data_IF_864052267140
#
_entry.id   IF_864052267140
#
_cell.length_a   1.000
_cell.length_b   1.000
_cell.length_c   1.000
_cell.angle_alpha   90.00
_cell.angle_beta   90.00
_cell.angle_gamma   90.00
#
_symmetry.space_group_name_H-M   'P 1'
#
loop_
_entity.id
_entity.type
_entity.pdbx_description
1 polymer ?
#
# COMPACT_ATOMS: atom_id res chain seq x y z
N UNK A 1 41.01 42.66 50.96
CA UNK A 1 39.87 43.01 50.02
C UNK A 1 39.43 41.35 49.38
N UNK A 2 38.37 41.23 49.96
CA UNK A 2 37.83 39.58 49.68
C UNK A 2 36.52 39.86 48.58
N UNK A 3 36.84 39.12 47.57
CA UNK A 3 35.94 39.49 45.90
C UNK A 3 34.96 38.19 46.18
N UNK A 4 33.75 38.08 46.45
CA UNK A 4 33.15 36.98 46.71
C UNK A 4 32.51 36.97 45.45
N UNK A 5 32.74 35.55 44.61
CA UNK A 5 31.94 35.65 43.56
C UNK A 5 30.69 34.43 43.74
N UNK A 6 29.61 35.15 43.14
CA UNK A 6 28.45 34.57 43.36
C UNK A 6 28.08 33.78 42.49
N UNK A 7 27.84 32.10 42.43
CA UNK A 7 26.98 31.73 41.27
C UNK A 7 26.03 31.72 41.48
N UNK A 8 25.58 32.16 39.91
CA UNK A 8 24.30 32.25 39.81
C UNK A 8 23.86 30.39 38.94
N UNK A 9 23.11 29.95 39.58
CA UNK A 9 22.58 28.23 39.39
C UNK A 9 21.83 29.01 38.44
N UNK A 10 22.02 28.43 37.11
CA UNK A 10 20.43 28.73 36.28
C UNK A 10 20.05 27.47 35.76
N UNK A 11 18.72 27.45 36.87
CA UNK A 11 17.72 26.18 36.40
C UNK A 11 17.62 26.11 34.60
N UNK A 12 18.38 24.98 33.98
CA UNK A 12 17.67 24.44 32.49
C UNK A 12 16.17 24.03 32.92
N UNK A 13 15.08 24.82 31.93
CA UNK A 13 13.84 24.13 32.52
C UNK A 13 13.93 23.19 31.06
N UNK A 14 13.17 22.48 31.21
CA UNK A 14 13.48 21.47 30.03
C UNK A 14 12.50 21.35 28.85
N UNK A 15 13.06 22.02 28.09
CA UNK A 15 12.00 22.13 26.42
C UNK A 15 11.17 21.19 26.58
N UNK A 16 9.80 20.83 26.59
CA UNK A 16 8.64 20.14 26.58
C UNK A 16 8.68 20.31 25.03
N UNK A 17 9.12 18.97 24.41
CA UNK A 17 8.94 18.74 22.90
C UNK A 17 7.47 18.90 22.57
N UNK A 18 7.10 19.67 21.54
CA UNK A 18 5.85 19.93 21.46
C UNK A 18 5.19 19.35 20.32
N UNK A 19 5.13 17.67 20.65
CA UNK A 19 4.55 16.73 19.79
C UNK A 19 2.97 17.46 18.98
N UNK A 20 3.01 17.98 17.85
CA UNK A 20 1.68 18.34 17.87
C UNK A 20 0.63 17.38 17.44
N UNK A 21 -0.37 17.07 18.59
CA UNK A 21 -1.36 16.06 18.43
C UNK A 21 -2.14 16.39 16.91
N UNK A 22 -1.47 14.84 16.23
CA UNK A 22 -2.22 14.64 14.89
C UNK A 22 -4.12 14.73 15.29
N UNK A 23 -4.59 16.27 14.80
CA UNK A 23 -6.05 16.17 14.83
C UNK A 23 -6.04 14.96 13.74
N UNK A 24 -7.18 13.91 14.25
CA UNK A 24 -7.92 12.70 13.49
C UNK A 24 -9.00 14.12 13.30
N UNK A 25 -8.61 13.83 12.27
CA UNK A 25 -9.86 14.54 11.13
C UNK A 25 -10.85 12.93 10.48
N UNK A 26 -11.80 13.11 11.24
CA UNK A 26 -13.35 11.76 11.07
C UNK A 26 -13.17 11.47 9.13
N UNK A 27 -12.85 10.65 9.05
CA UNK A 27 -13.30 10.33 7.62
C UNK A 27 -14.41 10.70 7.03
N UNK A 28 -14.25 11.12 5.30
CA UNK A 28 -15.25 11.84 4.99
C UNK A 28 -15.82 10.89 4.42
N UNK A 29 -17.23 10.51 5.22
CA UNK A 29 -18.21 9.30 4.71
C UNK A 29 -18.66 9.54 2.83
N UNK A 30 -17.64 9.22 2.53
CA UNK A 30 -18.06 8.59 1.18
C UNK A 30 -18.66 7.23 1.13
N UNK A 31 -19.82 7.32 0.57
CA UNK A 31 -20.97 6.29 -0.14
C UNK A 31 -21.72 5.43 1.24
N UNK A 32 -21.63 5.79 2.20
CA UNK A 32 -22.34 5.81 3.27
C UNK A 32 -21.56 4.29 4.33
N UNK A 33 -20.22 4.21 4.16
CA UNK A 33 -19.34 3.44 4.98
C UNK A 33 -19.24 4.66 6.03
N UNK A 34 -18.71 3.30 7.07
CA UNK A 34 -18.60 4.32 8.74
C UNK A 34 -17.17 3.10 9.15
N UNK A 35 -16.26 3.51 9.50
CA UNK A 35 -15.12 2.63 10.51
C UNK A 35 -15.34 2.98 11.61
N UNK A 36 -14.71 2.09 12.49
CA UNK A 36 -14.28 1.67 14.38
C UNK A 36 -13.32 1.57 14.16
N UNK A 37 -12.68 1.85 15.41
CA UNK A 37 -11.15 1.43 15.71
C UNK A 37 -11.34 0.12 16.60
N UNK A 38 -10.93 -0.62 17.23
CA UNK A 38 -10.93 -1.25 18.52
C UNK A 38 -9.47 -1.47 18.62
N UNK A 39 -8.92 -1.83 19.55
CA UNK A 39 -8.23 -2.32 20.58
C UNK A 39 -6.95 -1.20 20.53
N UNK A 40 -6.04 -1.31 21.30
CA UNK A 40 -4.60 -0.04 21.34
C UNK A 40 -4.10 0.50 20.67
N UNK A 41 -3.50 1.57 20.10
CA UNK A 41 -2.97 2.32 18.93
C UNK A 41 -1.63 1.48 18.99
N UNK A 42 -0.88 0.94 18.32
CA UNK A 42 0.43 0.76 18.50
C UNK A 42 0.70 -1.03 18.61
N UNK A 43 -0.31 -1.48 19.01
CA UNK A 43 -0.52 -3.13 19.44
C UNK A 43 -0.85 -4.02 18.51
N UNK A 44 -0.88 -4.83 18.37
CA UNK A 44 -1.44 -5.91 17.80
C UNK A 44 -2.67 -6.19 17.63
N UNK A 45 -3.44 -6.02 18.76
CA UNK A 45 -5.09 -5.78 19.24
C UNK A 45 -5.70 -4.83 17.93
N UNK A 46 -4.83 -3.71 17.21
CA UNK A 46 -5.44 -2.59 17.01
C UNK A 46 -6.09 -2.96 15.53
N UNK A 47 -7.57 -2.84 15.19
CA UNK A 47 -8.23 -3.20 14.37
C UNK A 47 -9.01 -1.72 13.66
N UNK A 48 -9.36 -1.30 12.51
CA UNK A 48 -10.05 -0.73 11.87
C UNK A 48 -11.12 -1.30 11.31
N UNK A 49 -12.41 -1.52 11.60
CA UNK A 49 -13.58 -2.60 11.21
C UNK A 49 -14.41 -1.06 10.06
N UNK A 50 -14.84 -1.55 9.53
CA UNK A 50 -15.53 -1.17 8.09
C UNK A 50 -17.09 -1.96 8.81
N UNK A 51 -18.51 -0.69 7.91
CA UNK A 51 -19.80 -0.99 8.29
C UNK A 51 -20.75 -0.27 7.28
N UNK A 52 -21.50 -0.62 7.33
CA UNK A 52 -22.59 -0.26 6.36
C UNK A 52 -24.33 0.08 7.13
N UNK A 53 -24.30 0.99 7.32
CA UNK A 53 -25.39 1.24 8.50
C UNK A 53 -24.85 0.17 9.81
N UNK A 54 -26.07 -0.84 9.74
CA UNK A 54 -25.72 -1.37 11.33
C UNK A 54 -24.66 -2.86 10.92
N UNK A 55 -24.29 -3.06 9.90
CA UNK A 55 -24.18 -4.10 9.42
C UNK A 55 -22.42 -4.25 9.42
N UNK A 56 -21.57 -4.83 9.82
CA UNK A 56 -20.11 -5.36 9.65
C UNK A 56 -20.36 -5.64 8.00
N UNK A 57 -18.68 -5.18 7.41
CA UNK A 57 -19.04 -5.64 6.38
C UNK A 57 -17.19 -5.60 5.95
N UNK A 58 -16.99 -6.50 4.73
CA UNK A 58 -15.55 -6.06 5.04
C UNK A 58 -14.98 -5.41 3.91
N UNK A 59 -14.32 -4.84 4.12
CA UNK A 59 -13.55 -3.38 3.03
C UNK A 59 -12.60 -4.33 1.67
N UNK A 60 -12.77 -5.46 1.68
CA UNK A 60 -12.40 -5.98 0.31
C UNK A 60 -13.39 -6.16 -0.62
N UNK A 61 -14.27 -7.39 0.08
CA UNK A 61 -15.25 -8.09 -0.78
C UNK A 61 -17.10 -7.08 -1.01
N UNK A 62 -16.78 -5.91 -0.17
CA UNK A 62 -18.18 -5.56 -0.23
C UNK A 62 -18.07 -4.25 -0.54
N UNK A 63 -17.41 -3.69 -0.52
CA UNK A 63 -17.23 -1.97 -1.53
C UNK A 63 -17.14 -2.46 -2.63
N UNK A 64 -17.21 -1.69 -3.09
CA UNK A 64 -17.61 -1.97 -4.80
C UNK A 64 -16.29 -1.59 -5.11
N UNK A 65 -15.09 -2.21 -6.42
CA UNK A 65 -14.26 -1.78 -7.06
C UNK A 65 -15.16 -0.62 -7.77
N UNK A 66 -15.79 -0.35 -8.78
CA UNK A 66 -16.39 0.54 -9.42
C UNK A 66 -16.45 2.11 -8.71
N UNK A 67 -16.24 3.40 -9.44
CA UNK A 67 -16.30 4.34 -8.97
C UNK A 67 -17.76 4.91 -9.35
N UNK A 68 -17.90 5.69 -9.01
CA UNK A 68 -19.56 6.89 -9.29
C UNK A 68 -19.20 6.73 -11.02
N UNK A 69 -18.39 7.27 -11.69
CA UNK A 69 -17.46 7.80 -12.83
C UNK A 69 -17.39 6.06 -13.39
N UNK A 70 -17.15 6.80 -15.35
CA UNK A 70 -16.44 5.89 -15.77
C UNK A 70 -14.89 5.99 -15.98
N UNK A 71 -14.23 4.80 -16.19
CA UNK A 71 -13.01 4.69 -15.65
C UNK A 71 -12.08 5.25 -14.00
N UNK A 72 -13.35 5.33 -13.19
CA UNK A 72 -12.48 5.51 -11.61
C UNK A 72 -13.15 4.59 -10.68
N UNK A 73 -12.37 4.70 -9.71
CA UNK A 73 -12.34 3.31 -8.40
C UNK A 73 -12.49 3.75 -7.23
N UNK A 74 -13.11 3.01 -6.52
CA UNK A 74 -12.56 3.09 -5.26
C UNK A 74 -11.53 2.52 -4.57
N UNK A 75 -10.92 3.43 -3.89
CA UNK A 75 -9.70 3.11 -3.00
C UNK A 75 -9.88 2.71 -1.33
N UNK A 76 -9.24 1.76 -0.93
CA UNK A 76 -9.61 1.90 0.00
C UNK A 76 -8.09 2.47 1.68
N UNK A 77 -8.55 3.65 1.74
CA UNK A 77 -7.03 3.94 2.08
C UNK A 77 -6.36 3.35 3.78
N UNK A 78 -5.38 2.88 3.94
CA UNK A 78 -4.54 1.96 4.79
C UNK A 78 -4.09 2.59 5.11
N UNK A 79 -2.83 3.54 4.62
CA UNK A 79 -1.47 4.32 5.37
C UNK A 79 -1.46 5.58 4.70
N UNK A 80 -2.09 6.23 5.75
CA UNK A 80 -1.79 7.82 5.12
C UNK A 80 -0.47 8.31 4.84
N UNK A 81 -0.96 9.54 4.37
CA UNK A 81 0.76 10.09 3.62
C UNK A 81 1.40 10.26 5.13
N UNK A 82 2.52 10.55 4.79
CA UNK A 82 3.76 10.56 5.72
C UNK A 82 3.46 10.27 7.33
N UNK A 83 3.01 9.14 6.85
CA UNK A 83 2.86 7.88 8.28
C UNK A 83 3.84 6.67 8.12
N UNK A 84 4.34 6.10 8.52
CA UNK A 84 5.00 4.97 8.69
C UNK A 84 4.69 3.26 9.18
N UNK A 85 3.58 3.31 9.84
CA UNK A 85 3.02 2.11 10.05
C UNK A 85 2.41 1.34 8.86
N UNK A 86 3.15 -0.03 9.08
CA UNK A 86 2.77 -1.12 7.38
C UNK A 86 1.28 -1.57 7.62
N UNK A 87 0.44 -0.56 7.37
CA UNK A 87 -1.46 -0.69 7.65
C UNK A 87 -1.37 -1.97 6.79
N UNK A 88 -2.37 -2.97 7.07
CA UNK A 88 -2.83 -3.52 5.60
C UNK A 88 -4.50 -4.02 5.85
N UNK A 89 -5.09 -3.99 4.92
CA UNK A 89 -6.37 -5.15 4.87
C UNK A 89 -5.93 -6.75 5.10
N UNK A 90 -6.82 -7.10 6.83
CA UNK A 90 -6.27 -8.27 6.85
C UNK A 90 -6.97 -9.69 6.30
N UNK A 91 -6.46 -10.06 4.99
CA UNK A 91 -7.03 -10.70 4.44
C UNK A 91 -7.52 -12.48 5.12
N UNK A 92 -7.14 -12.29 6.23
CA UNK A 92 -7.00 -13.29 7.10
C UNK A 92 -8.40 -13.52 8.09
N UNK A 93 -8.70 -12.10 8.27
CA UNK A 93 -9.27 -12.23 9.24
C UNK A 93 -10.80 -12.01 9.21
N UNK A 94 -11.83 -12.56 9.93
CA UNK A 94 -13.37 -11.66 9.04
C UNK A 94 -13.17 -10.67 9.30
N UNK A 95 -14.14 -10.48 8.17
CA UNK A 95 -14.42 -8.91 7.83
C UNK A 95 -13.50 -8.28 7.42
N UNK A 96 -12.39 -8.68 7.09
CA UNK A 96 -10.72 -7.91 6.59
C UNK A 96 -10.76 -6.89 7.45
N UNK A 97 -10.36 -6.45 8.46
CA UNK A 97 -10.54 -5.30 9.10
C UNK A 97 -8.70 -4.92 8.93
N UNK A 98 -8.57 -3.80 8.62
CA UNK A 98 -7.37 -3.25 8.71
C UNK A 98 -6.86 -3.35 10.01
N UNK A 99 -5.30 -3.52 9.88
CA UNK A 99 -4.61 -4.03 11.12
C UNK A 99 -3.35 -3.56 10.67
N UNK A 100 -2.05 -3.79 11.66
CA UNK A 100 -0.95 -3.61 11.17
C UNK A 100 -0.32 -4.93 10.99
N UNK A 101 1.15 -5.08 9.69
CA UNK A 101 1.44 -6.07 9.62
C UNK A 101 2.55 -6.39 10.65
N UNK A 102 2.08 -8.18 10.58
CA UNK A 102 3.25 -8.45 11.77
C UNK A 102 4.48 -9.34 11.28
N UNK A 103 5.89 -9.30 11.80
CA UNK A 103 7.14 -9.71 11.26
C UNK A 103 8.00 -10.18 12.84
N UNK A 104 7.99 -11.84 12.41
CA UNK A 104 8.68 -11.96 13.70
C UNK A 104 8.51 -11.61 15.10
N UNK A 105 6.71 -11.61 15.17
CA UNK A 105 6.19 -11.21 16.46
C UNK A 105 5.94 -10.09 16.59
N UNK A 106 6.29 -8.92 15.63
CA UNK A 106 6.64 -7.38 16.08
C UNK A 106 5.52 -6.62 15.47
N UNK A 107 5.43 -5.67 15.46
CA UNK A 107 4.76 -4.87 14.45
C UNK A 107 5.74 -3.64 13.37
N UNK A 108 5.40 -3.83 12.58
CA UNK A 108 6.09 -3.57 11.02
C UNK A 108 5.66 -2.20 10.76
N UNK A 109 6.97 -1.60 11.30
CA UNK A 109 6.90 -0.24 10.24
C UNK A 109 7.89 -0.17 9.35
N UNK A 110 7.04 0.95 8.46
CA UNK A 110 8.71 0.90 7.44
C UNK A 110 9.91 2.18 8.32
N UNK A 111 10.98 2.11 7.22
CA UNK A 111 11.85 2.81 8.25
C UNK A 111 11.67 4.09 7.65
N UNK A 112 10.91 4.74 6.95
CA UNK A 112 10.88 6.15 6.76
C UNK A 112 9.15 6.51 6.67
N UNK A 113 8.81 7.67 6.54
CA UNK A 113 6.93 7.62 6.27
C UNK A 113 7.07 7.45 4.72
N UNK A 114 6.26 7.45 4.27
CA UNK A 114 5.48 7.17 2.97
C UNK A 114 5.04 8.20 2.22
N UNK A 115 5.46 8.93 1.16
CA UNK A 115 4.90 10.31 0.73
C UNK A 115 3.95 10.39 0.14
N UNK A 116 2.91 9.52 0.26
CA UNK A 116 1.91 9.41 -0.87
C UNK A 116 0.67 8.18 0.16
N UNK A 117 -0.50 8.61 -0.08
CA UNK A 117 -1.16 8.13 0.83
C UNK A 117 -1.21 6.49 -0.10
N UNK A 118 -1.84 5.34 0.65
CA UNK A 118 -1.00 4.11 0.11
C UNK A 118 -2.73 3.45 0.38
N UNK A 119 -3.39 2.37 -0.13
CA UNK A 119 -4.27 1.59 0.06
C UNK A 119 -4.53 0.62 -0.81
N UNK A 120 -5.45 -0.24 -1.09
CA UNK A 120 -5.78 -1.26 -2.09
C UNK A 120 -7.38 -0.82 -2.45
N UNK A 121 -7.22 -1.42 -3.70
CA UNK A 121 -8.60 -1.40 -5.00
C UNK A 121 -9.29 -2.86 -3.48
N UNK A 122 -10.69 -2.61 -3.49
CA UNK A 122 -11.67 -3.42 -3.66
C UNK A 122 -12.02 -4.50 -4.32
N UNK A 123 -12.27 -5.43 -4.19
CA UNK A 123 -12.57 -6.79 -5.04
C UNK A 123 -11.61 -7.08 -6.00
N UNK A 124 -10.65 -6.92 -5.96
CA UNK A 124 -9.25 -7.48 -6.26
C UNK A 124 -8.70 -8.50 -6.23
N UNK A 125 -7.74 -9.07 -6.55
CA UNK A 125 -6.84 -10.66 -6.50
C UNK A 125 -5.68 -10.79 -6.77
N UNK A 126 -4.43 -10.91 -6.33
CA UNK A 126 -3.19 -11.05 -7.14
C UNK A 126 -3.15 -12.11 -7.02
N UNK A 127 -3.47 -13.35 -8.01
CA UNK A 127 -3.91 -14.80 -7.48
C UNK A 127 -2.33 -15.07 -7.92
N UNK A 128 -1.51 -15.72 -6.43
CA UNK A 128 -0.59 -16.46 -6.70
C UNK A 128 -0.58 -17.82 -7.20
N UNK A 129 -1.47 -18.67 -8.03
CA UNK A 129 -1.59 -19.44 -8.93
C UNK A 129 -1.03 -19.28 -10.19
N UNK A 130 -1.59 -17.84 -10.15
CA UNK A 130 -1.72 -17.66 -11.77
C UNK A 130 -0.14 -16.81 -12.45
N UNK A 131 0.63 -18.06 -13.18
CA UNK A 131 1.75 -17.43 -13.69
C UNK A 131 1.38 -15.82 -14.32
N UNK A 132 2.20 -14.59 -14.54
CA UNK A 132 2.36 -13.49 -15.33
C UNK A 132 2.92 -14.18 -16.66
N UNK A 133 2.30 -13.98 -18.21
CA UNK A 133 2.72 -14.49 -19.58
C UNK A 133 4.53 -14.27 -19.65
N UNK A 134 4.42 -12.88 -19.16
CA UNK A 134 5.70 -12.03 -19.45
C UNK A 134 6.78 -11.67 -18.31
N UNK A 135 6.51 -11.50 -17.64
CA UNK A 135 7.01 -11.59 -16.45
C UNK A 135 7.38 -12.93 -15.27
N UNK A 136 6.81 -13.75 -16.05
CA UNK A 136 6.92 -15.47 -15.43
C UNK A 136 6.93 -14.95 -13.41
N UNK A 137 6.26 -14.32 -13.11
CA UNK A 137 6.25 -14.34 -11.29
C UNK A 137 4.39 -14.58 -11.11
N UNK A 138 4.36 -14.79 -10.21
CA UNK A 138 2.74 -15.21 -9.90
C UNK A 138 1.99 -13.89 -8.75
N UNK A 139 1.22 -13.83 -8.43
CA UNK A 139 0.70 -12.40 -7.66
C UNK A 139 1.12 -12.92 -6.44
N UNK A 140 0.52 -12.11 -5.17
CA UNK A 140 1.57 -12.06 -4.25
C UNK A 140 0.20 -12.71 -2.89
N UNK A 141 -0.77 -12.74 -3.37
CA UNK A 141 -2.04 -13.62 -2.70
C UNK A 141 -2.95 -12.12 -1.78
N UNK A 142 -2.42 -10.91 -1.89
CA UNK A 142 -2.96 -9.57 -1.67
C UNK A 142 -4.24 -8.91 -2.77
N UNK A 143 -4.89 -7.98 -2.26
CA UNK A 143 -5.58 -6.95 -3.23
C UNK A 143 -4.83 -5.85 -3.98
N UNK A 144 -4.67 -6.01 -5.18
CA UNK A 144 -4.19 -5.18 -5.69
C UNK A 144 -3.90 -3.37 -4.93
N UNK A 145 -2.31 -3.18 -5.24
CA UNK A 145 -2.01 -2.17 -4.52
C UNK A 145 -2.38 -0.32 -5.10
N UNK A 146 -2.87 0.50 -4.01
CA UNK A 146 -3.39 2.05 -4.85
C UNK A 146 -2.00 2.58 -4.36
N UNK A 147 -1.32 3.69 -5.02
CA UNK A 147 -0.21 4.99 -4.75
C UNK A 147 -1.00 5.85 -5.19
N UNK A 148 -1.98 6.49 -3.73
CA UNK A 148 -2.45 7.95 -4.55
C UNK A 148 -1.42 9.40 -3.76
N UNK A 149 -1.23 9.74 -5.17
CA UNK A 149 -0.24 10.91 -5.07
C UNK A 149 -0.77 12.16 -4.90
N UNK A 150 -2.65 12.58 -4.72
CA UNK A 150 -3.08 13.58 -4.76
C UNK A 150 -1.92 14.56 -3.65
N UNK A 151 -2.62 15.50 -3.33
CA UNK A 151 -1.97 16.74 -2.26
C UNK A 151 -2.36 16.95 -1.16
N UNK A 152 -3.39 15.84 -0.49
CA UNK A 152 -3.86 15.62 0.92
C UNK A 152 -3.06 14.55 1.10
N UNK A 153 -3.42 14.32 2.74
CA UNK A 153 -3.42 13.88 3.41
C UNK A 153 -4.92 12.68 3.85
N UNK A 154 -5.14 11.59 3.51
CA UNK A 154 -6.32 11.47 3.47
C UNK A 154 -6.43 9.99 5.09
N UNK A 155 -7.42 10.04 5.43
CA UNK A 155 -7.26 9.21 6.95
C UNK A 155 -7.27 7.29 6.42
N UNK A 156 -6.55 6.71 7.39
CA UNK A 156 -6.85 5.43 7.63
C UNK A 156 -8.56 4.87 7.48
N UNK A 157 -8.85 4.05 6.52
CA UNK A 157 -10.18 3.53 6.56
C UNK A 157 -10.85 4.14 5.50
N UNK A 158 -10.51 5.58 5.37
CA UNK A 158 -11.13 6.55 4.25
C UNK A 158 -11.58 5.61 3.06
N UNK A 159 -12.82 5.71 2.03
CA UNK A 159 -13.20 4.63 1.14
C UNK A 159 -13.18 5.86 0.29
N UNK A 160 -12.08 6.44 -1.01
CA UNK A 160 -12.09 7.72 -1.42
C UNK A 160 -12.22 7.05 -3.38
N UNK A 161 -12.80 7.72 -4.17
CA UNK A 161 -12.99 7.44 -5.61
C UNK A 161 -11.55 8.26 -6.22
N UNK A 162 -10.83 7.39 -6.47
CA UNK A 162 -9.89 7.25 -7.56
C UNK A 162 -9.77 7.21 -9.13
N UNK A 163 -9.19 8.06 -9.50
CA UNK A 163 -8.54 7.88 -11.24
C UNK A 163 -7.45 7.25 -11.44
N UNK A 164 -7.12 5.85 -11.84
CA UNK A 164 -5.67 5.49 -12.28
C UNK A 164 -5.17 6.40 -13.27
N UNK A 165 -3.81 6.80 -13.05
CA UNK A 165 -2.76 7.37 -14.07
C UNK A 165 -2.29 5.97 -14.91
N UNK A 166 -1.04 4.97 -14.17
CA UNK A 166 -0.58 4.12 -14.66
C UNK A 166 -0.26 3.13 -13.66
N UNK A 167 0.43 2.12 -14.06
CA UNK A 167 0.79 1.08 -12.91
C UNK A 167 2.16 0.59 -12.94
N UNK A 168 2.96 0.41 -12.02
CA UNK A 168 4.26 -0.05 -12.04
C UNK A 168 4.26 -1.88 -11.75
N UNK A 169 4.83 -2.51 -12.33
CA UNK A 169 5.30 -3.80 -12.14
C UNK A 169 6.05 -4.09 -11.05
N UNK A 170 5.91 -4.33 -9.81
CA UNK A 170 7.28 -4.12 -8.70
C UNK A 170 7.09 -5.97 -8.35
N UNK A 171 8.36 -6.30 -8.41
CA UNK A 171 9.01 -7.87 -8.34
C UNK A 171 9.32 -7.64 -6.72
N UNK A 172 8.43 -8.12 -6.12
CA UNK A 172 8.83 -8.32 -4.57
C UNK A 172 9.10 -9.43 -3.87
N UNK A 173 10.17 -10.09 -3.70
CA UNK A 173 10.87 -11.30 -3.09
C UNK A 173 10.54 -12.03 -4.20
N UNK A 174 10.58 -11.90 -5.45
CA UNK A 174 10.09 -12.99 -6.50
C UNK A 174 8.25 -13.35 -7.02
N UNK A 175 7.71 -12.61 -6.39
CA UNK A 175 5.88 -12.27 -6.50
C UNK A 175 5.91 -10.85 -7.05
N UNK A 176 5.08 -11.02 -8.07
CA UNK A 176 4.38 -9.77 -9.13
C UNK A 176 3.30 -9.15 -8.11
N UNK A 177 3.83 -8.03 -7.30
CA UNK A 177 3.07 -7.08 -6.89
C UNK A 177 2.45 -5.42 -7.40
N UNK A 178 1.56 -5.47 -8.23
CA UNK A 178 1.33 -4.52 -8.41
C UNK A 178 1.13 -2.86 -8.26
N UNK A 179 1.83 -1.70 -8.40
CA UNK A 179 1.32 -0.72 -7.78
C UNK A 179 0.47 0.43 -8.33
N UNK A 180 -0.57 0.76 -8.48
CA UNK A 180 -1.31 1.31 -9.27
C UNK A 180 -1.15 2.73 -8.69
N UNK A 181 -0.80 3.40 -9.61
CA UNK A 181 -0.52 5.07 -9.43
C UNK A 181 -1.73 5.71 -9.44
N UNK A 182 -2.65 6.55 -8.68
CA UNK A 182 -3.97 7.06 -9.01
C UNK A 182 -4.17 8.61 -8.54
N UNK A 183 -5.04 9.20 -8.67
CA UNK A 183 -5.12 10.70 -8.24
C UNK A 183 -6.37 10.50 -7.70
N UNK A 184 -6.99 10.71 -6.20
CA UNK A 184 -8.50 11.55 -5.94
C UNK A 184 -9.05 12.25 -6.45
N UNK A 185 -10.18 12.13 -6.91
CA UNK A 185 -10.95 12.40 -7.92
C UNK A 185 -11.45 13.93 -7.04
N UNK A 186 -11.72 14.16 -6.10
CA UNK A 186 -11.88 15.48 -5.65
C UNK A 186 -10.35 16.34 -5.26
N UNK A 187 -9.44 15.96 -5.70
CA UNK A 187 -8.09 16.70 -5.57
C UNK A 187 -7.77 17.21 -6.96
N UNK A 188 -7.08 18.55 -6.27
CA UNK A 188 -7.00 19.58 -7.57
C UNK A 188 -6.26 18.99 -8.70
N UNK A 189 -5.12 18.17 -8.45
CA UNK A 189 -4.51 17.18 -9.67
C UNK A 189 -4.95 16.09 -10.10
N UNK A 190 -6.02 15.88 -9.73
CA UNK A 190 -6.68 15.25 -10.89
C UNK A 190 -7.44 16.00 -11.64
N UNK A 191 -7.50 17.19 -12.09
CA UNK A 191 -7.43 18.18 -13.28
C UNK A 191 -6.12 18.24 -14.25
N UNK A 192 -4.93 18.07 -13.51
CA UNK A 192 -4.19 18.61 -14.30
C UNK A 192 -3.11 17.03 -14.92
N UNK A 193 -3.68 15.80 -14.08
CA UNK A 193 -3.06 14.39 -14.34
C UNK A 193 -4.29 13.59 -15.33
N UNK A 194 -4.05 13.14 -16.74
CA UNK A 194 -4.84 12.10 -17.13
C UNK A 194 -4.52 10.79 -17.51
N UNK A 195 -3.26 10.75 -17.33
CA UNK A 195 -2.02 9.22 -17.53
C UNK A 195 -0.96 9.70 -17.26
N UNK A 196 -0.12 8.55 -16.42
CA UNK A 196 0.92 8.45 -16.30
C UNK A 196 2.40 9.63 -16.75
N UNK A 197 1.94 9.89 -18.08
CA UNK A 197 2.79 10.83 -18.84
C UNK A 197 2.28 12.63 -18.24
N UNK A 198 1.70 12.48 -17.98
CA UNK A 198 1.03 13.79 -17.08
C UNK A 198 1.97 14.07 -15.83
N UNK A 199 2.10 13.05 -14.99
CA UNK A 199 3.08 12.92 -13.61
C UNK A 199 4.11 12.82 -14.05
N UNK A 200 4.74 14.23 -13.30
CA UNK A 200 5.98 14.36 -13.10
C UNK A 200 7.23 13.26 -12.39
N UNK A 201 8.47 13.81 -13.32
CA UNK A 201 9.30 12.97 -13.49
C UNK A 201 9.69 12.58 -12.07
N UNK A 202 9.96 13.55 -11.25
CA UNK A 202 10.54 13.47 -9.41
C UNK A 202 9.51 12.71 -8.97
N UNK A 203 8.13 12.47 -9.41
CA UNK A 203 7.52 11.82 -8.45
C UNK A 203 7.33 10.45 -8.75
N UNK A 204 7.52 9.98 -10.21
CA UNK A 204 7.62 8.81 -10.38
C UNK A 204 8.85 7.92 -10.01
N UNK A 205 10.11 8.46 -10.04
CA UNK A 205 11.43 8.32 -9.71
C UNK A 205 11.54 8.21 -8.05
N UNK A 206 10.50 8.80 -7.68
CA UNK A 206 10.89 9.06 -6.28
C UNK A 206 9.69 7.90 -5.37
N UNK A 207 8.51 7.25 -6.39
CA UNK A 207 7.56 6.38 -5.78
C UNK A 207 8.65 4.74 -6.28
N UNK A 208 9.25 4.90 -7.38
CA UNK A 208 9.96 3.80 -7.51
C UNK A 208 10.98 3.73 -7.09
N UNK A 209 11.83 4.64 -6.55
CA UNK A 209 13.33 4.37 -5.80
C UNK A 209 12.76 4.10 -4.39
N UNK A 210 11.85 4.78 -3.85
CA UNK A 210 11.44 4.13 -2.12
C UNK A 210 11.12 2.79 -2.66
N UNK A 211 10.25 1.89 -3.22
CA UNK A 211 10.18 0.87 -3.06
C UNK A 211 11.62 -0.20 -3.26
N UNK A 212 12.07 0.75 -4.17
CA UNK A 212 13.47 0.05 -4.71
C UNK A 212 14.38 -0.45 -2.84
N UNK A 213 14.22 0.68 -2.24
CA UNK A 213 15.18 0.66 -1.02
C UNK A 213 13.95 0.04 0.22
N UNK A 214 13.17 0.21 -0.06
CA UNK A 214 12.65 0.37 1.72
C UNK A 214 13.05 -1.15 2.41
N UNK A 215 12.79 -2.12 1.83
CA UNK A 215 13.63 -3.54 2.64
C UNK A 215 15.13 -3.38 3.03
N UNK A 216 15.87 -2.71 2.40
CA UNK A 216 16.94 -2.63 3.11
C UNK A 216 17.35 -2.37 4.10
N UNK A 217 16.98 -1.85 5.25
CA UNK A 217 17.20 -1.46 6.34
C UNK A 217 16.74 -3.23 7.09
N UNK A 218 16.04 -3.69 6.63
CA UNK A 218 15.71 -5.36 7.23
C UNK A 218 16.76 -6.30 6.93
N UNK A 219 17.90 -6.07 6.24
CA UNK A 219 18.70 -7.27 5.76
C UNK A 219 18.55 -7.45 4.40
N UNK A 220 17.25 -6.91 3.92
CA UNK A 220 17.28 -7.61 2.34
C UNK A 220 17.59 -6.80 1.31
N UNK A 221 17.90 -7.70 0.02
CA UNK A 221 18.50 -6.69 -0.86
C UNK A 221 18.14 -5.53 -1.35
N UNK A 222 18.12 -4.76 -2.18
CA UNK A 222 17.28 -3.79 -3.23
C UNK A 222 16.51 -4.96 -3.94
N UNK A 223 14.79 -4.40 -3.75
CA UNK A 223 14.26 -5.22 -4.95
C UNK A 223 14.82 -4.44 -6.23
N UNK A 224 15.37 -5.82 -7.37
CA UNK A 224 16.25 -5.62 -8.51
C UNK A 224 17.60 -6.12 -8.44
N UNK A 225 18.01 -6.21 -7.08
CA UNK A 225 19.06 -7.13 -7.27
C UNK A 225 19.19 -8.31 -6.92
N UNK A 226 19.65 -9.22 -7.44
CA UNK A 226 20.13 -10.54 -7.43
C UNK A 226 21.53 -10.64 -5.70
N UNK A 227 21.27 -11.60 -5.34
CA UNK A 227 22.27 -11.49 -4.26
C UNK A 227 23.26 -12.92 -4.90
N UNK A 228 24.78 -12.48 -4.66
CA UNK A 228 25.55 -13.30 -5.66
C UNK A 228 25.63 -14.63 -4.86
N UNK A 229 25.08 -14.88 -3.59
CA UNK A 229 24.81 -15.99 -2.82
C UNK A 229 23.93 -17.16 -3.41
N UNK A 230 23.16 -16.74 -4.00
CA UNK A 230 21.76 -17.51 -5.17
C UNK A 230 22.67 -18.15 -6.13
N UNK A 231 23.62 -17.00 -6.58
CA UNK A 231 24.16 -17.31 -8.07
C UNK A 231 24.91 -19.15 -8.18
N UNK A 232 25.39 -19.04 -6.96
CA UNK A 232 26.29 -20.64 -6.67
C UNK A 232 25.70 -22.32 -6.87
N UNK A 233 24.57 -21.86 -6.82
CA UNK A 233 23.93 -23.34 -7.06
C UNK A 233 22.59 -23.16 -8.14
N UNK A 234 22.31 -22.22 -8.93
CA UNK A 234 21.93 -22.60 -9.82
C UNK A 234 22.34 -22.75 -11.12
N UNK A 235 22.23 -22.80 -12.54
CA UNK A 235 22.34 -22.93 -13.63
C UNK A 235 22.68 -21.87 -14.31
N UNK A 236 23.08 -21.55 -14.94
CA UNK A 236 24.01 -19.95 -15.64
C UNK A 236 22.44 -19.75 -16.13
N UNK A 237 21.55 -20.15 -16.92
CA UNK A 237 20.39 -19.92 -17.88
C UNK A 237 19.54 -19.50 -16.90
N UNK A 238 19.12 -20.20 -15.75
CA UNK A 238 17.80 -19.75 -14.98
C UNK A 238 18.49 -18.81 -13.77
N UNK A 239 19.72 -18.43 -13.68
CA UNK A 239 20.12 -16.80 -13.32
C UNK A 239 19.93 -15.67 -14.50
N UNK A 240 19.84 -16.29 -15.57
CA UNK A 240 20.11 -14.90 -16.70
C UNK A 240 18.61 -14.55 -16.90
N UNK A 241 17.54 -15.83 -17.09
CA UNK A 241 16.44 -15.25 -16.02
C UNK A 241 15.77 -14.66 -15.33
N UNK A 242 16.31 -14.99 -14.10
CA UNK A 242 16.23 -14.41 -12.98
C UNK A 242 16.17 -12.96 -12.56
N UNK A 243 17.71 -12.54 -12.81
CA UNK A 243 18.25 -11.26 -13.45
C UNK A 243 17.41 -9.99 -13.85
N UNK A 244 16.25 -11.04 -14.55
CA UNK A 244 15.05 -9.89 -15.44
C UNK A 244 13.85 -9.89 -14.48
N UNK A 245 13.89 -10.66 -13.20
CA UNK A 245 12.28 -11.00 -12.41
C UNK A 245 12.85 -10.41 -10.79
N UNK A 246 14.08 -9.56 -11.28
CA UNK A 246 14.47 -8.97 -9.65
C UNK A 246 14.40 -7.28 -10.07
N UNK A 247 13.17 -6.71 -8.90
CA UNK A 247 12.48 -5.49 -9.08
C UNK A 247 11.65 -4.72 -9.58
N UNK A 248 11.47 -4.50 -10.60
CA UNK A 248 10.69 -4.18 -11.78
C UNK A 248 10.47 -4.29 -12.30
N UNK A 249 9.35 -4.63 -13.07
CA UNK A 249 9.08 -5.60 -14.63
C UNK A 249 9.18 -3.83 -15.70
N UNK A 250 8.92 -4.60 -17.20
CA UNK A 250 8.58 -3.76 -18.28
C UNK A 250 10.17 -2.73 -18.14
N UNK A 251 11.20 -3.07 -17.77
CA UNK A 251 12.39 -2.23 -18.40
C UNK A 251 11.76 -1.23 -17.03
N UNK A 252 11.61 -1.20 -15.84
CA UNK A 252 11.29 -0.11 -14.69
C UNK A 252 10.47 1.13 -15.29
N UNK A 253 9.86 0.44 -16.31
CA UNK A 253 8.71 1.80 -16.94
C UNK A 253 7.45 1.28 -15.89
N UNK A 254 7.07 2.80 -16.01
CA UNK A 254 5.56 3.08 -15.30
C UNK A 254 4.52 2.53 -16.85
N UNK A 255 3.42 1.63 -17.06
CA UNK A 255 2.73 1.56 -17.82
C UNK A 255 1.71 2.78 -18.03
N UNK A 256 0.92 2.58 -18.78
CA UNK A 256 -0.20 4.15 -19.28
C UNK A 256 -1.23 3.56 -18.27
N UNK A 257 -2.52 4.59 -18.09
CA UNK A 257 -3.83 4.36 -17.63
C UNK A 257 -4.30 3.13 -18.07
N UNK A 258 -4.33 3.13 -19.37
CA UNK A 258 -4.73 1.73 -19.79
C UNK A 258 -4.72 0.52 -19.59
N UNK A 259 -3.25 0.51 -19.23
CA UNK A 259 -3.00 -0.75 -18.88
C UNK A 259 -3.11 -1.39 -17.50
N UNK A 260 -3.33 0.11 -16.82
CA UNK A 260 -3.49 0.00 -15.29
C UNK A 260 -5.09 -0.39 -15.26
N UNK A 261 -5.85 -0.53 -16.50
CA UNK A 261 -7.29 -0.76 -16.20
C UNK A 261 -7.51 -2.00 -16.26
N UNK A 262 -6.40 -2.66 -17.30
CA UNK A 262 -6.65 -3.79 -17.69
C UNK A 262 -6.23 -5.09 -16.45
N UNK A 263 -4.97 -4.24 -15.79
CA UNK A 263 -4.80 -5.20 -14.74
C UNK A 263 -5.50 -5.28 -13.41
N UNK A 264 -6.30 -4.31 -13.16
CA UNK A 264 -7.45 -3.93 -12.47
C UNK A 264 -8.36 -4.79 -12.97
N UNK A 265 -8.67 -5.44 -13.71
CA UNK A 265 -9.93 -5.90 -14.75
C UNK A 265 -9.32 -7.70 -14.38
N UNK A 266 -8.32 -7.55 -14.50
CA UNK A 266 -7.64 -8.68 -14.38
C UNK A 266 -7.53 -9.29 -13.03
N UNK A 267 -7.18 -8.43 -12.12
CA UNK A 267 -7.28 -8.54 -11.01
C UNK A 267 -8.87 -9.00 -9.80
N UNK A 268 -9.67 -8.09 -10.51
CA UNK A 268 -11.05 -8.77 -10.75
C UNK A 268 -11.48 -9.55 -10.87
N UNK A 269 -11.28 -10.29 -12.23
CA UNK A 269 -11.81 -11.23 -12.65
C UNK A 269 -11.23 -12.79 -11.99
N UNK A 270 -9.96 -12.42 -11.54
CA UNK A 270 -9.57 -12.94 -10.35
C UNK A 270 -9.73 -13.14 -8.64
N UNK A 271 -10.36 -12.65 -8.26
CA UNK A 271 -11.24 -11.83 -6.85
C UNK A 271 -12.71 -12.69 -7.46
N UNK A 272 -13.07 -12.85 -8.79
CA UNK A 272 -14.46 -13.11 -8.58
C UNK A 272 -14.62 -14.51 -8.46
N UNK A 273 -13.28 -15.24 -8.96
CA UNK A 273 -13.11 -16.36 -9.21
C UNK A 273 -13.07 -17.30 -7.54
N UNK A 274 -11.92 -16.10 -7.11
CA UNK A 274 -12.17 -16.75 -5.55
C UNK A 274 -13.40 -16.46 -4.75
N UNK A 275 -14.18 -15.22 -4.91
CA UNK A 275 -15.23 -15.47 -4.21
C UNK A 275 -16.14 -16.36 -4.78
N UNK A 276 -16.34 -16.71 -5.89
CA UNK A 276 -17.36 -17.69 -6.32
C UNK A 276 -16.79 -19.58 -5.55
N UNK A 277 -15.95 -19.45 -5.08
CA UNK A 277 -14.83 -20.51 -4.88
C UNK A 277 -14.95 -21.46 -6.10
N UNK A 278 -14.82 -20.91 -7.46
CA UNK A 278 -13.66 -21.55 -8.61
C UNK A 278 -12.44 -22.29 -8.08
N UNK A 279 -12.19 -20.97 -7.52
CA UNK A 279 -10.43 -21.09 -6.89
C UNK A 279 -10.15 -21.26 -5.36
N UNK A 280 -9.73 -22.18 -4.44
CA UNK A 280 -9.17 -22.59 -3.28
C UNK A 280 -8.68 -21.24 -2.18
N UNK A 281 -9.65 -20.75 -1.87
CA UNK A 281 -9.32 -19.33 -1.06
C UNK A 281 -8.14 -19.66 0.08
N UNK A 282 -7.66 -21.00 0.42
CA UNK A 282 -6.96 -21.32 1.06
C UNK A 282 -6.64 -20.65 2.70
N UNK A 283 -6.50 -19.86 3.50
CA UNK A 283 -6.79 -19.42 4.67
C UNK A 283 -7.05 -17.70 4.59
N UNK A 284 -8.03 -17.47 3.35
CA UNK A 284 -8.21 -16.13 2.96
C UNK A 284 -9.58 -16.34 3.53
N UNK A 285 -10.17 -15.43 3.99
CA UNK A 285 -11.74 -14.97 4.85
C UNK A 285 -12.38 -14.24 3.56
N UNK A 286 -13.33 -15.02 3.30
CA UNK A 286 -13.83 -14.83 1.99
C UNK A 286 -15.05 -14.45 1.96
N UNK A 287 -15.66 -14.04 3.43
CA UNK A 287 -17.32 -14.24 4.13
C UNK A 287 -18.17 -15.10 3.13
N UNK A 288 -17.66 -16.56 3.15
CA UNK A 288 -18.32 -17.53 2.94
C UNK A 288 -18.81 -18.69 4.24
#
# INVERSE_FOLDING_TARGET
>A
MKLNIALLAGALVPASAFVPASRYVPATILNGYSTATSGEAETESFRVSFSEGESAISPWHDIPLKGSSEGTYNAVIEIPKMTKAKMEVATKEENNPIAQDMKKGKLRDYHGPIFWNYGCLPQTWEDPNAEHPELKCFGDDDPIDVVEIGSKSIAMGSVVEVKPLGVLAMIDDGELDWKVLAVATDDELAKEYDDIDDVPASVKDGIREWFRWYKTPDDKPLNGECRAETFLRLPLQICLNRQRSLGFGFDEKYLDKKTAAEVIEETHDAWKKLRSGDIEAGKLWTGN
#
